data_IF_230133154003
#
_entry.id   IF_230133154003
#
_cell.length_a   1.000
_cell.length_b   1.000
_cell.length_c   1.000
_cell.angle_alpha   90.00
_cell.angle_beta   90.00
_cell.angle_gamma   90.00
#
_symmetry.space_group_name_H-M   'P 1'
#
loop_
_entity.id
_entity.type
_entity.pdbx_description
1 polymer ?
#
# COMPACT_ATOMS: atom_id res chain seq x y z
N UNK A 1 -8.94 27.67 2.42
CA UNK A 1 -9.14 27.11 0.93
C UNK A 1 -10.01 25.81 1.11
N UNK A 2 -10.41 25.98 -0.23
CA UNK A 2 -11.60 24.58 -0.66
C UNK A 2 -11.03 23.56 -1.36
N UNK A 3 -10.90 22.65 -0.89
CA UNK A 3 -10.96 21.75 -2.16
C UNK A 3 -11.89 19.89 -1.83
N UNK A 4 -11.83 19.33 -3.07
CA UNK A 4 -12.66 17.84 -3.02
C UNK A 4 -11.96 16.84 -2.35
N UNK A 5 -12.46 16.12 -1.68
CA UNK A 5 -11.85 14.58 -1.22
C UNK A 5 -12.50 13.55 -1.65
N UNK A 6 -12.23 12.13 -2.23
CA UNK A 6 -12.96 10.69 -2.37
C UNK A 6 -12.47 10.40 -1.32
N UNK A 7 -13.09 9.56 -0.76
CA UNK A 7 -12.58 8.79 0.50
C UNK A 7 -12.98 7.37 -0.70
N UNK A 8 -11.82 6.17 -0.41
CA UNK A 8 -11.74 5.03 -0.91
C UNK A 8 -11.26 4.25 0.35
N UNK A 9 -12.17 2.83 0.48
CA UNK A 9 -11.66 1.87 0.93
C UNK A 9 -11.49 0.56 0.67
N UNK A 10 -10.41 0.51 0.67
CA UNK A 10 -9.05 -0.87 0.25
C UNK A 10 -8.83 -1.54 1.44
N UNK A 11 -10.21 -2.21 1.72
CA UNK A 11 -9.85 -3.27 2.79
C UNK A 11 -9.09 -2.54 3.69
N UNK A 12 -9.76 -1.60 4.35
CA UNK A 12 -9.81 -0.90 5.79
C UNK A 12 -8.53 0.05 5.80
N UNK A 13 -8.18 -0.23 4.98
CA UNK A 13 -6.86 0.94 4.65
C UNK A 13 -6.95 2.36 3.95
N UNK A 14 -8.53 3.05 4.85
CA UNK A 14 -9.34 4.10 4.27
C UNK A 14 -7.81 5.54 3.36
N UNK A 15 -8.08 5.89 2.23
CA UNK A 15 -7.50 6.39 1.74
C UNK A 15 -8.57 7.95 1.64
N UNK A 16 -7.90 8.99 1.68
CA UNK A 16 -8.89 10.15 1.17
C UNK A 16 -7.78 10.72 0.33
N UNK A 17 -8.39 10.86 -1.13
CA UNK A 17 -7.96 11.11 -2.63
C UNK A 17 -8.33 12.71 -2.94
N UNK A 18 -7.31 13.55 -2.62
CA UNK A 18 -7.93 14.94 -2.60
C UNK A 18 -7.75 15.25 -4.06
N UNK A 19 -8.57 15.50 -4.68
CA UNK A 19 -8.83 15.86 -6.17
C UNK A 19 -8.71 17.57 -6.35
N UNK A 20 -8.75 18.56 -6.20
CA UNK A 20 -8.52 19.58 -6.31
C UNK A 20 -6.53 20.19 -6.14
N UNK A 21 -6.18 21.06 -6.89
CA UNK A 21 -4.77 21.59 -7.22
C UNK A 21 -4.68 22.12 -5.74
N UNK A 22 -4.41 21.11 -4.78
CA UNK A 22 -3.31 21.67 -3.24
C UNK A 22 -2.24 22.39 -3.48
N UNK A 23 -1.60 23.41 -3.16
CA UNK A 23 -0.25 23.73 -3.35
C UNK A 23 0.73 22.48 -2.52
N UNK A 24 1.51 22.66 -2.93
CA UNK A 24 2.72 21.51 -2.64
C UNK A 24 3.18 21.90 -0.75
N UNK A 25 2.88 23.26 -0.40
CA UNK A 25 3.12 23.37 0.91
C UNK A 25 1.85 23.99 1.86
N UNK A 26 0.68 23.37 0.88
CA UNK A 26 -0.32 23.23 1.82
C UNK A 26 -0.70 21.77 2.48
N UNK A 27 -0.21 20.86 1.82
CA UNK A 27 -0.86 19.42 1.68
C UNK A 27 -0.09 18.87 2.92
N UNK A 28 0.73 19.28 3.66
CA UNK A 28 1.17 18.77 5.22
C UNK A 28 0.09 19.50 6.16
N UNK A 29 -0.74 20.11 5.99
CA UNK A 29 -1.93 21.21 6.80
C UNK A 29 -2.75 20.32 6.47
N UNK A 30 -3.35 20.53 4.97
CA UNK A 30 -4.42 19.76 4.33
C UNK A 30 -4.68 18.01 4.76
N UNK A 31 -3.24 17.36 4.55
CA UNK A 31 -3.24 15.83 5.09
C UNK A 31 -3.76 15.84 6.64
N UNK A 32 -2.79 16.69 7.29
CA UNK A 32 -3.28 16.51 8.99
C UNK A 32 -4.53 16.55 9.30
N UNK A 33 -5.48 17.75 8.89
CA UNK A 33 -6.71 18.23 8.96
C UNK A 33 -7.65 17.49 8.35
N UNK A 34 -7.24 16.35 7.28
CA UNK A 34 -8.44 15.41 6.67
C UNK A 34 -8.24 14.38 7.94
N UNK A 35 -6.79 13.57 8.19
CA UNK A 35 -6.39 12.36 9.37
C UNK A 35 -7.05 12.79 10.95
N UNK A 36 -7.25 14.25 11.28
CA UNK A 36 -7.94 14.60 12.25
C UNK A 36 -9.41 14.57 12.23
N UNK A 37 -10.02 14.53 11.37
CA UNK A 37 -11.93 14.73 10.95
C UNK A 37 -12.02 12.99 11.36
N UNK A 38 -12.51 12.82 12.03
CA UNK A 38 -13.39 11.44 12.69
C UNK A 38 -14.52 10.85 11.48
N UNK A 39 -14.91 11.75 10.87
CA UNK A 39 -15.99 11.72 10.12
C UNK A 39 -15.26 10.60 8.84
N UNK A 40 -14.30 11.55 8.32
CA UNK A 40 -13.47 10.64 7.15
C UNK A 40 -13.32 9.53 7.57
N UNK A 41 -12.32 9.38 8.95
CA UNK A 41 -11.95 8.09 9.62
C UNK A 41 -10.82 8.19 8.36
N UNK A 42 -9.53 8.63 7.80
CA UNK A 42 -8.81 8.31 7.01
C UNK A 42 -7.36 8.14 7.99
N UNK A 43 -6.49 6.86 7.33
CA UNK A 43 -5.69 6.70 7.72
C UNK A 43 -4.42 7.24 6.50
N UNK A 44 -5.26 7.49 5.26
CA UNK A 44 -3.51 8.23 5.05
C UNK A 44 -4.46 8.94 3.95
N UNK A 45 -3.41 10.39 2.80
CA UNK A 45 -3.92 11.19 1.89
C UNK A 45 -3.19 10.96 0.46
N UNK A 46 -3.94 10.82 -0.59
CA UNK A 46 -3.11 11.59 -1.33
C UNK A 46 -3.48 12.47 -2.35
N UNK A 47 -2.17 12.90 -2.94
CA UNK A 47 -3.00 14.68 -3.74
C UNK A 47 -3.07 14.30 -4.98
N UNK A 48 -4.07 14.20 -6.04
CA UNK A 48 -4.11 14.49 -7.54
C UNK A 48 -3.24 15.60 -8.18
N UNK A 49 -2.56 15.04 -9.02
CA UNK A 49 -1.31 15.88 -9.54
C UNK A 49 -1.55 15.50 -11.38
N UNK A 50 -0.49 16.65 -12.09
CA UNK A 50 -0.09 16.11 -13.50
C UNK A 50 0.03 15.24 -13.17
N UNK A 51 0.03 14.40 -14.23
CA UNK A 51 1.17 13.12 -14.72
C UNK A 51 2.54 13.70 -15.53
N UNK A 52 3.77 13.21 -14.27
CA UNK A 52 4.90 13.64 -15.69
C UNK A 52 5.12 12.86 -16.56
N UNK A 53 4.89 11.15 -17.25
CA UNK A 53 5.18 10.74 -17.97
C UNK A 53 4.52 10.45 -18.66
N UNK A 54 3.44 11.20 -19.34
CA UNK A 54 2.87 11.73 -20.40
C UNK A 54 1.92 10.96 -21.40
N UNK A 55 2.00 9.98 -20.56
CA UNK A 55 0.58 8.54 -21.66
C UNK A 55 -0.49 8.32 -19.92
N UNK A 56 -0.04 8.31 -18.81
CA UNK A 56 -1.02 7.70 -17.41
C UNK A 56 -1.88 9.16 -17.56
N UNK A 57 -2.92 8.46 -16.90
CA UNK A 57 -4.21 8.84 -16.58
C UNK A 57 -4.27 10.16 -15.90
N UNK A 58 -3.58 9.89 -14.88
CA UNK A 58 -3.21 10.49 -13.94
C UNK A 58 -2.22 10.15 -12.62
N UNK A 59 -1.82 11.10 -11.69
CA UNK A 59 -0.82 11.02 -10.93
C UNK A 59 -1.46 11.64 -9.52
N UNK A 60 -0.88 10.37 -8.17
CA UNK A 60 -1.59 10.65 -7.26
C UNK A 60 -0.48 10.58 -6.38
N UNK A 61 0.32 11.71 -5.30
CA UNK A 61 1.20 12.06 -4.64
C UNK A 61 0.45 11.32 -3.00
N UNK A 62 0.95 10.77 -2.38
CA UNK A 62 1.04 10.74 -1.19
C UNK A 62 1.19 11.76 -0.35
N UNK A 63 0.83 11.72 1.01
CA UNK A 63 1.69 12.85 1.40
C UNK A 63 3.17 13.36 2.42
N UNK A 64 3.20 12.24 2.51
CA UNK A 64 4.68 11.89 2.62
C UNK A 64 5.78 11.46 1.69
N UNK A 65 5.08 11.57 0.37
CA UNK A 65 6.01 10.72 -0.68
C UNK A 65 6.09 10.10 -1.03
N UNK A 66 6.01 8.91 0.05
CA UNK A 66 6.07 7.33 -0.28
C UNK A 66 4.70 6.69 -1.15
N UNK A 67 5.14 5.01 -1.95
CA UNK A 67 4.24 4.39 -2.24
C UNK A 67 3.56 3.94 -1.29
N UNK A 68 2.28 3.80 -1.88
CA UNK A 68 1.45 2.70 -1.51
C UNK A 68 0.10 2.27 -2.75
N UNK A 69 0.45 0.57 -2.47
CA UNK A 69 -0.64 -0.31 -3.51
C UNK A 69 -2.36 -0.05 -3.29
N UNK A 70 -2.84 0.13 -1.65
CA UNK A 70 -3.83 0.32 -1.66
C UNK A 70 -4.27 1.92 -2.70
N UNK A 71 -3.43 2.86 -2.16
CA UNK A 71 -3.97 3.83 -2.67
C UNK A 71 -3.74 3.91 -4.13
N UNK A 72 -2.90 3.09 -5.08
CA UNK A 72 -2.59 3.09 -6.28
C UNK A 72 -3.83 2.94 -6.88
N UNK A 73 -4.23 1.55 -6.44
CA UNK A 73 -5.38 0.62 -6.63
C UNK A 73 -6.53 1.79 -6.43
N UNK A 74 -7.10 2.40 -5.37
CA UNK A 74 -8.21 3.40 -5.47
C UNK A 74 -7.89 4.47 -5.78
N UNK A 75 -6.78 4.65 -6.56
CA UNK A 75 -7.41 6.23 -7.62
C UNK A 75 -7.48 5.70 -8.79
N UNK A 76 -6.85 4.65 -9.17
CA UNK A 76 -6.95 3.74 -10.54
C UNK A 76 -8.67 3.87 -10.70
N UNK A 77 -9.23 3.22 -9.99
CA UNK A 77 -10.54 2.67 -9.78
C UNK A 77 -11.06 3.57 -10.08
N UNK A 78 -10.74 4.80 -9.13
CA UNK A 78 -12.16 5.65 -9.47
C UNK A 78 -11.90 6.99 -10.58
N UNK A 79 -10.63 6.76 -11.23
CA UNK A 79 -10.25 7.78 -12.58
C UNK A 79 -10.59 6.86 -13.54
N UNK A 80 -10.81 5.21 -13.63
CA UNK A 80 -11.46 4.01 -14.38
C UNK A 80 -12.81 4.51 -14.37
N UNK A 81 -13.83 4.28 -12.99
CA UNK A 81 -15.39 4.72 -12.94
C UNK A 81 -15.38 6.45 -13.56
N UNK A 82 -14.71 6.96 -13.72
CA UNK A 82 -15.09 8.61 -13.84
C UNK A 82 -15.19 8.66 -15.55
N UNK A 83 -14.32 7.51 -16.36
CA UNK A 83 -13.70 7.59 -17.47
C UNK A 83 -14.86 6.48 -18.07
N UNK A 84 -15.57 5.40 -17.66
CA UNK A 84 -16.31 4.33 -18.18
C UNK A 84 -15.18 3.28 -18.45
N UNK A 85 -14.25 2.88 -18.05
CA UNK A 85 -12.94 2.04 -18.45
C UNK A 85 -12.82 1.33 -17.77
N UNK A 86 -12.13 0.16 -17.80
CA UNK A 86 -12.48 -1.57 -17.12
C UNK A 86 -10.99 -1.22 -16.48
N UNK A 87 -9.39 -0.27 -17.27
CA UNK A 87 -8.07 -0.12 -17.30
C UNK A 87 -7.41 1.29 -17.46
N UNK A 88 -6.84 1.02 -16.58
CA UNK A 88 -5.49 2.57 -16.86
C UNK A 88 -4.45 2.48 -16.51
N UNK A 89 -3.45 3.00 -16.89
CA UNK A 89 -2.39 3.21 -16.12
C UNK A 89 -2.00 4.98 -15.37
N UNK A 90 -1.88 4.67 -14.29
CA UNK A 90 -1.30 6.03 -13.57
C UNK A 90 0.29 6.30 -12.94
N UNK A 91 0.21 7.03 -12.63
CA UNK A 91 1.70 7.39 -11.66
C UNK A 91 1.72 7.60 -10.37
N UNK A 92 2.14 7.18 -9.33
CA UNK A 92 2.41 7.27 -8.01
C UNK A 92 3.64 7.75 -7.28
N UNK A 93 3.81 8.67 -6.54
CA UNK A 93 4.61 8.79 -5.40
C UNK A 93 5.69 7.62 -5.12
N UNK A 94 6.64 7.61 -4.73
CA UNK A 94 7.42 6.58 -4.21
C UNK A 94 8.08 5.74 -5.38
N UNK A 95 7.58 5.61 -6.54
CA UNK A 95 7.97 4.86 -7.69
C UNK A 95 7.93 6.00 -9.23
N UNK A 96 9.22 5.62 -10.46
CA UNK A 96 9.21 5.79 -11.80
C UNK A 96 8.23 4.93 -12.37
N UNK A 97 7.60 4.23 -12.21
CA UNK A 97 6.82 2.95 -13.15
C UNK A 97 5.73 3.72 -13.27
N UNK A 98 4.82 3.71 -14.43
CA UNK A 98 3.92 4.03 -14.39
C UNK A 98 2.58 2.62 -14.33
N UNK A 99 2.04 2.41 -13.27
CA UNK A 99 1.14 1.29 -13.05
C UNK A 99 0.16 1.36 -13.51
N UNK A 100 -0.41 -0.10 -14.12
CA UNK A 100 -1.22 -0.61 -14.54
C UNK A 100 -2.33 -1.20 -13.27
N UNK A 101 -3.50 -0.63 -13.51
CA UNK A 101 -4.91 -0.87 -12.94
C UNK A 101 -5.52 -1.54 -13.28
N UNK A 102 -6.28 -2.34 -13.05
CA UNK A 102 -7.74 -3.39 -13.72
C UNK A 102 -8.87 -3.30 -12.74
N UNK A 103 -9.88 -2.76 -13.37
CA UNK A 103 -11.47 -3.07 -12.45
C UNK A 103 -11.79 -3.73 -13.08
N UNK A 104 -13.08 -4.23 -12.16
CA UNK A 104 -13.88 -5.12 -11.95
C UNK A 104 -15.18 -4.21 -11.27
N UNK A 105 -16.20 -3.36 -12.03
CA UNK A 105 -17.34 -2.74 -11.02
C UNK A 105 -18.34 -3.54 -10.93
N UNK A 106 -18.63 -4.74 -11.28
CA UNK A 106 -19.68 -5.55 -11.33
C UNK A 106 -18.89 -6.10 -9.60
N UNK A 107 -18.33 -6.77 -10.08
CA UNK A 107 -17.15 -6.84 -8.03
C UNK A 107 -17.15 -5.92 -7.40
N UNK A 108 -16.88 -4.92 -7.28
CA UNK A 108 -16.44 -4.05 -6.68
C UNK A 108 -15.01 -3.89 -6.34
N UNK A 109 -13.98 -4.20 -7.27
CA UNK A 109 -12.55 -4.67 -7.06
C UNK A 109 -11.45 -3.87 -7.95
N UNK A 110 -10.43 -3.97 -7.88
CA UNK A 110 -9.04 -3.22 -8.28
C UNK A 110 -8.26 -4.08 -8.11
N UNK A 111 -7.22 -4.20 -9.06
CA UNK A 111 -5.90 -4.67 -8.78
C UNK A 111 -4.75 -3.79 -9.73
N UNK A 112 -3.86 -3.54 -8.28
CA UNK A 112 -2.59 -2.48 -9.30
C UNK A 112 -1.35 -3.29 -9.54
N UNK A 113 -0.56 -2.88 -10.53
CA UNK A 113 1.15 -3.19 -10.95
C UNK A 113 1.78 -3.16 -9.34
N UNK A 114 2.24 -3.52 -9.07
CA UNK A 114 3.33 -3.20 -8.09
C UNK A 114 4.92 -3.49 -8.76
N UNK A 115 5.80 -2.24 -7.72
CA UNK A 115 7.14 -2.10 -7.99
C UNK A 115 7.50 -3.36 -7.47
N UNK A 116 8.71 -4.46 -8.12
CA UNK A 116 8.61 -5.60 -7.51
C UNK A 116 9.56 -5.02 -6.67
N UNK A 117 10.38 -6.22 -5.18
CA UNK A 117 11.20 -6.41 -4.15
C UNK A 117 12.50 -5.77 -5.26
N UNK A 118 13.52 -5.42 -4.24
CA UNK A 118 14.81 -5.27 -5.25
C UNK A 118 15.72 -6.53 -4.45
N UNK A 119 15.50 -7.19 -2.91
CA UNK A 119 17.04 -7.88 -2.43
C UNK A 119 15.96 -8.79 -1.23
N UNK A 120 16.65 -9.95 -1.24
CA UNK A 120 16.23 -10.37 0.40
C UNK A 120 17.84 -10.71 0.87
N UNK A 121 17.53 -10.55 2.13
CA UNK A 121 18.18 -10.44 3.29
C UNK A 121 17.65 -11.31 4.38
N UNK A 122 18.81 -11.62 5.50
CA UNK A 122 18.00 -12.83 6.48
C UNK A 122 18.24 -11.86 7.65
N UNK A 123 17.43 -11.49 8.30
CA UNK A 123 18.07 -11.25 9.98
C UNK A 123 16.97 -11.35 11.22
N UNK A 124 17.64 -11.17 12.34
CA UNK A 124 16.63 -11.90 13.57
C UNK A 124 17.55 -11.91 14.83
N UNK A 125 17.40 -12.55 15.40
CA UNK A 125 18.26 -13.13 16.98
C UNK A 125 18.58 -14.47 16.93
N UNK A 126 19.23 -14.92 17.89
CA UNK A 126 19.90 -16.61 18.21
C UNK A 126 18.69 -17.08 18.67
N UNK A 127 17.94 -16.25 19.67
CA UNK A 127 16.85 -17.50 20.26
C UNK A 127 15.60 -17.21 19.41
N UNK A 128 15.58 -16.35 18.40
CA UNK A 128 13.92 -16.46 17.86
C UNK A 128 13.97 -16.53 16.26
N UNK A 129 15.32 -16.81 15.76
CA UNK A 129 15.61 -17.16 14.60
C UNK A 129 15.87 -16.33 13.74
N UNK A 130 16.25 -16.68 12.33
CA UNK A 130 16.38 -15.95 11.00
C UNK A 130 15.15 -15.65 10.06
N UNK A 131 14.50 -14.67 10.15
CA UNK A 131 13.34 -14.23 9.41
C UNK A 131 13.61 -13.41 8.09
N UNK A 132 13.24 -13.60 6.94
CA UNK A 132 13.63 -13.12 5.92
C UNK A 132 13.34 -11.59 5.79
N UNK A 133 14.28 -10.36 5.27
CA UNK A 133 13.95 -9.29 5.34
C UNK A 133 13.64 -9.24 3.30
N UNK A 134 12.79 -8.71 3.15
CA UNK A 134 12.07 -8.52 1.57
C UNK A 134 12.41 -6.41 1.67
N UNK A 135 13.39 -6.43 0.98
CA UNK A 135 14.07 -5.11 0.90
C UNK A 135 13.07 -4.48 -0.73
N UNK A 136 12.44 -4.10 -0.63
CA UNK A 136 11.58 -2.87 -1.39
C UNK A 136 11.83 -1.42 -1.59
N UNK A 137 11.88 -0.55 -2.61
CA UNK A 137 11.96 0.78 -2.54
C UNK A 137 11.28 1.75 -1.40
N UNK A 138 11.79 2.10 -0.12
CA UNK A 138 11.18 3.30 0.39
C UNK A 138 10.07 2.09 1.50
N UNK A 139 10.55 0.54 1.68
CA UNK A 139 10.00 0.18 2.67
C UNK A 139 10.73 -1.36 2.75
N UNK A 140 11.43 -1.94 4.18
CA UNK A 140 11.25 -3.26 3.68
C UNK A 140 10.32 -4.47 5.22
N UNK A 141 9.85 -5.34 4.72
CA UNK A 141 9.29 -6.06 5.49
C UNK A 141 10.04 -7.48 6.20
N UNK A 142 9.86 -7.71 7.33
CA UNK A 142 10.38 -8.79 7.94
C UNK A 142 9.18 -9.85 7.19
N UNK A 143 9.79 -11.12 7.24
CA UNK A 143 8.27 -12.28 6.74
C UNK A 143 8.54 -13.22 7.61
N UNK A 144 7.41 -13.16 8.62
CA UNK A 144 7.41 -14.26 9.70
C UNK A 144 6.53 -15.10 9.54
N UNK A 145 7.13 -16.30 8.80
CA UNK A 145 5.57 -17.40 8.65
C UNK A 145 5.40 -18.30 9.76
N UNK A 146 4.18 -18.90 9.46
CA UNK A 146 4.11 -19.86 10.48
C UNK A 146 4.33 -19.36 12.10
N UNK A 147 4.20 -18.01 12.03
CA UNK A 147 4.95 -17.31 14.02
C UNK A 147 2.99 -16.48 14.41
N UNK A 148 2.89 -16.89 15.26
CA UNK A 148 1.59 -16.38 15.67
C UNK A 148 1.86 -14.53 16.34
N UNK A 149 1.20 -13.68 15.56
CA UNK A 149 0.96 -12.75 16.41
C UNK A 149 1.52 -12.24 17.60
N UNK A 150 2.57 -11.63 17.79
CA UNK A 150 3.38 -10.92 18.80
C UNK A 150 3.52 -9.81 19.02
N UNK A 151 2.64 -8.42 19.00
CA UNK A 151 3.18 -7.11 18.56
C UNK A 151 4.32 -6.61 19.83
N UNK A 152 4.72 -7.44 20.69
CA UNK A 152 6.30 -7.04 21.83
C UNK A 152 7.35 -7.74 20.71
N UNK A 153 7.15 -8.66 20.28
CA UNK A 153 8.15 -9.32 19.01
C UNK A 153 8.32 -8.11 17.91
N UNK A 154 7.24 -7.90 17.33
CA UNK A 154 7.54 -6.86 16.25
C UNK A 154 8.25 -5.66 16.67
N UNK A 155 7.48 -5.21 17.38
CA UNK A 155 8.14 -3.59 18.48
C UNK A 155 10.06 -4.29 18.74
N UNK A 156 10.58 -5.20 19.46
CA UNK A 156 11.92 -5.69 19.19
C UNK A 156 12.84 -5.71 17.98
N UNK A 157 12.15 -6.79 17.35
CA UNK A 157 12.73 -6.44 15.48
C UNK A 157 12.68 -5.30 14.83
N UNK A 158 11.18 -4.24 15.02
CA UNK A 158 11.49 -2.71 14.65
C UNK A 158 12.63 -2.30 15.19
N UNK A 159 12.77 -2.17 16.88
CA UNK A 159 14.20 -1.57 17.22
C UNK A 159 15.36 -1.59 17.10
N UNK A 160 15.72 -3.50 16.65
CA UNK A 160 16.60 -3.65 16.53
C UNK A 160 17.06 -3.80 14.91
N UNK A 161 16.37 -3.54 13.74
CA UNK A 161 16.86 -3.75 12.47
C UNK A 161 15.94 -2.85 11.48
N UNK A 162 14.69 -2.58 12.35
CA UNK A 162 13.81 -1.38 11.40
C UNK A 162 14.40 -0.10 11.40
N UNK A 163 15.12 0.41 12.52
CA UNK A 163 15.68 1.60 12.66
C UNK A 163 16.04 2.55 11.76
N UNK A 164 17.13 1.81 10.87
CA UNK A 164 17.77 2.17 9.68
C UNK A 164 16.90 2.44 8.10
N UNK A 165 15.87 2.13 8.46
CA UNK A 165 15.23 2.25 7.19
C UNK A 165 13.93 3.30 7.01
N UNK A 166 13.64 3.78 6.12
CA UNK A 166 12.36 5.17 6.29
C UNK A 166 10.67 4.17 6.63
N UNK A 167 10.70 3.22 6.19
CA UNK A 167 9.80 2.46 6.31
C UNK A 167 9.91 0.82 6.82
N UNK A 168 9.82 0.62 7.93
CA UNK A 168 9.91 -1.41 8.14
C UNK A 168 8.61 -2.05 8.75
N UNK A 169 8.27 -3.10 8.13
CA UNK A 169 7.01 -3.61 8.29
C UNK A 169 7.75 -5.46 8.90
N UNK A 170 6.35 -5.61 9.55
CA UNK A 170 6.78 -6.76 10.60
C UNK A 170 5.31 -7.75 9.75
N UNK A 171 5.89 -8.63 9.31
CA UNK A 171 4.24 -9.35 8.53
C UNK A 171 4.68 -10.90 9.43
N UNK A 172 3.09 -11.03 9.96
CA UNK A 172 2.78 -12.45 10.65
C UNK A 172 2.01 -13.45 9.29
N UNK A 173 2.37 -14.15 8.86
CA UNK A 173 1.60 -15.14 7.78
C UNK A 173 1.32 -16.51 8.35
N UNK A 174 0.17 -16.62 8.73
CA UNK A 174 -0.36 -18.08 9.35
C UNK A 174 -1.13 -18.34 8.26
N UNK A 175 -0.96 -19.48 7.17
CA UNK A 175 -1.89 -19.87 6.30
C UNK A 175 -2.19 -18.47 5.15
N UNK A 176 -3.23 -18.47 4.92
CA UNK A 176 -4.17 -17.09 4.49
C UNK A 176 -4.14 -15.90 5.29
N UNK A 177 -3.76 -15.55 6.67
CA UNK A 177 -3.58 -14.68 7.50
C UNK A 177 -2.58 -13.71 7.30
N UNK A 178 -2.63 -12.55 7.53
CA UNK A 178 -1.79 -11.60 7.19
C UNK A 178 -1.76 -10.38 8.29
N UNK A 179 -0.99 -10.39 9.68
CA UNK A 179 -1.34 -9.77 10.61
C UNK A 179 -0.18 -8.58 10.22
N UNK A 180 -0.06 -6.92 9.54
CA UNK A 180 0.80 -6.01 9.71
C UNK A 180 1.21 -5.37 10.65
N UNK A 181 2.28 -5.14 11.12
CA UNK A 181 2.98 -4.12 12.44
C UNK A 181 3.96 -3.13 11.14
N UNK A 182 3.36 -2.10 10.98
CA UNK A 182 4.50 -0.95 10.37
C UNK A 182 4.86 -0.10 11.68
N UNK A 183 6.41 0.52 10.92
CA UNK A 183 7.22 1.48 11.59
C UNK A 183 7.23 2.31 10.43
N UNK A 184 7.07 3.48 10.71
CA UNK A 184 7.59 4.60 10.01
C UNK A 184 8.40 5.87 10.31
N UNK A 185 9.59 6.11 10.14
CA UNK A 185 10.72 6.88 10.74
C UNK A 185 10.10 8.38 10.57
N UNK A 186 9.77 8.56 9.60
CA UNK A 186 9.37 9.98 9.67
C UNK A 186 8.79 10.40 10.94
N UNK A 187 7.57 9.78 11.17
CA UNK A 187 7.06 10.15 12.39
C UNK A 187 7.32 9.71 13.81
N UNK A 188 8.21 8.48 13.63
CA UNK A 188 8.76 7.46 14.44
C UNK A 188 7.72 7.12 15.38
N UNK A 189 6.91 5.93 14.28
CA UNK A 189 5.43 5.57 14.94
C UNK A 189 5.67 4.19 14.81
N UNK A 190 4.94 2.98 15.59
CA UNK A 190 4.40 2.16 15.16
C UNK A 190 3.45 1.70 15.33
N UNK A 191 2.81 1.00 14.21
CA UNK A 191 1.00 1.09 14.33
C UNK A 191 0.66 -0.51 13.52
N UNK A 192 -0.19 -1.11 14.43
CA UNK A 192 -1.45 -2.07 13.84
C UNK A 192 -2.14 -2.07 12.15
N UNK A 193 -1.35 -2.19 10.92
CA UNK A 193 -2.35 -1.37 10.23
C UNK A 193 -3.62 -2.26 9.86
N UNK A 194 -4.60 -1.87 9.20
CA UNK A 194 -5.68 -2.84 8.96
C UNK A 194 -5.40 -3.47 7.36
N UNK A 195 -4.73 -3.07 7.08
CA UNK A 195 -4.19 -3.61 5.86
C UNK A 195 -2.53 -3.00 5.21
N UNK A 196 -2.34 -3.97 4.45
CA UNK A 196 -0.62 -3.81 3.57
C UNK A 196 -0.48 -4.58 2.57
N UNK A 197 -0.66 -3.17 1.75
CA UNK A 197 -0.11 -4.04 0.23
C UNK A 197 0.98 -4.60 0.04
N UNK A 198 1.66 -3.59 0.41
CA UNK A 198 3.18 -3.69 -0.06
C UNK A 198 3.51 -4.79 0.95
N UNK A 199 3.34 -5.09 2.26
CA UNK A 199 4.00 -6.55 3.19
C UNK A 199 3.10 -7.61 2.43
N UNK A 200 1.56 -7.37 1.77
CA UNK A 200 1.45 -8.90 1.22
C UNK A 200 1.97 -8.75 -0.17
N UNK A 201 2.47 -8.29 -0.81
CA UNK A 201 3.32 -8.33 -1.77
C UNK A 201 4.49 -8.96 -2.03
N UNK A 202 4.85 -8.41 -0.41
CA UNK A 202 6.05 -9.11 0.22
C UNK A 202 6.42 -10.12 0.42
N UNK A 203 5.34 -10.36 0.83
CA UNK A 203 5.12 -11.78 1.80
C UNK A 203 4.74 -13.20 0.16
N UNK A 204 4.25 -12.53 -0.87
CA UNK A 204 3.56 -13.30 -1.80
C UNK A 204 4.66 -13.88 -2.39
N UNK A 205 5.59 -12.60 -2.65
CA UNK A 205 6.35 -13.09 -3.44
C UNK A 205 8.26 -13.38 -2.76
N UNK A 206 8.43 -13.51 -1.47
CA UNK A 206 9.28 -14.70 -0.35
C UNK A 206 8.49 -15.96 -0.73
N UNK A 207 6.99 -16.29 -0.46
CA UNK A 207 6.68 -17.56 -0.89
C UNK A 207 6.75 -18.13 -2.20
N UNK A 208 6.08 -17.71 -3.37
CA UNK A 208 6.56 -17.58 -4.78
C UNK A 208 7.60 -18.22 -5.03
N UNK A 209 9.20 -17.41 -4.36
CA UNK A 209 10.30 -18.15 -4.78
C UNK A 209 10.54 -19.55 -4.90
N UNK A 210 10.32 -20.42 -3.99
CA UNK A 210 10.54 -21.95 -3.99
C UNK A 210 9.00 -22.77 -5.14
N UNK A 211 8.43 -21.62 -5.52
CA UNK A 211 7.38 -22.40 -6.24
C UNK A 211 7.83 -22.29 -8.03
N UNK A 212 7.22 -23.07 -8.98
CA UNK A 212 7.68 -23.55 -10.01
C UNK A 212 7.28 -22.09 -10.90
N UNK A 213 8.19 -21.77 -12.21
CA UNK A 213 7.82 -20.70 -12.86
C UNK A 213 5.90 -21.35 -13.47
N UNK A 214 5.30 -20.22 -13.52
CA UNK A 214 3.82 -19.88 -13.82
C UNK A 214 3.11 -18.70 -12.82
N UNK A 215 1.95 -18.73 -13.16
CA UNK A 215 0.75 -17.76 -11.91
C UNK A 215 0.75 -18.09 -10.40
N UNK A 216 0.99 -17.56 -9.62
CA UNK A 216 0.39 -18.04 -8.49
C UNK A 216 -0.64 -16.61 -7.77
N UNK A 217 -1.01 -17.10 -6.98
CA UNK A 217 -2.67 -16.04 -6.48
C UNK A 217 -2.32 -16.46 -4.54
N UNK A 218 -2.27 -15.27 -3.89
CA UNK A 218 -2.24 -15.32 -2.19
C UNK A 218 -3.40 -14.51 -2.29
N UNK A 219 -4.44 -15.08 -1.60
CA UNK A 219 -5.20 -14.36 -0.47
C UNK A 219 -4.67 -14.11 1.02
N UNK A 220 -4.46 -12.74 1.14
CA UNK A 220 -4.36 -12.65 2.62
C UNK A 220 -5.58 -11.93 3.37
N UNK A 221 -6.07 -12.68 4.41
CA UNK A 221 -7.00 -12.12 5.19
C UNK A 221 -6.32 -11.16 6.35
N UNK A 222 -6.90 -9.93 6.42
CA UNK A 222 -5.89 -9.04 7.21
C UNK A 222 -6.84 -8.43 8.32
N UNK A 223 -6.62 -7.40 9.38
CA UNK A 223 -7.66 -6.76 10.32
C UNK A 223 -8.85 -6.00 9.15
N UNK A 224 -8.37 -5.66 8.43
CA UNK A 224 -9.48 -4.62 7.49
C UNK A 224 -9.92 -4.91 6.07
N UNK A 225 -9.47 -6.68 6.04
CA UNK A 225 -10.31 -7.23 4.67
C UNK A 225 -8.92 -8.02 4.32
N UNK A 226 -9.46 -8.83 2.95
CA UNK A 226 -8.63 -9.57 2.19
C UNK A 226 -7.77 -8.97 0.97
N UNK A 227 -6.48 -8.96 0.91
CA UNK A 227 -5.98 -8.43 -0.14
C UNK A 227 -5.42 -9.44 -1.04
N UNK A 228 -5.52 -9.46 -2.56
CA UNK A 228 -5.18 -10.81 -3.24
C UNK A 228 -3.72 -10.32 -3.73
N UNK A 229 -2.98 -11.04 -4.04
CA UNK A 229 -1.92 -10.73 -4.88
C UNK A 229 -1.55 -12.05 -5.62
N UNK A 230 -1.60 -11.47 -6.74
CA UNK A 230 -1.30 -12.11 -8.27
C UNK A 230 0.72 -12.16 -8.23
N UNK A 231 0.89 -13.11 -8.31
CA UNK A 231 2.50 -13.21 -8.86
C UNK A 231 2.54 -14.12 -10.14
N UNK A 232 3.30 -13.23 -11.17
CA UNK A 232 4.09 -13.94 -11.98
C UNK A 232 5.72 -14.59 -12.11
N UNK A 233 5.84 -15.64 -12.05
CA UNK A 233 7.61 -15.85 -11.88
C UNK A 233 7.23 -16.72 -13.33
N UNK A 234 9.04 -16.65 -13.76
CA UNK A 234 9.38 -16.86 -15.47
C UNK A 234 10.85 -16.60 -15.25
N UNK A 235 11.94 -17.59 -14.96
CA UNK A 235 12.69 -17.78 -15.22
C UNK A 235 13.52 -16.39 -13.86
N UNK A 236 13.41 -16.56 -13.00
CA UNK A 236 14.03 -16.18 -11.75
C UNK A 236 13.50 -14.01 -11.59
N UNK A 237 12.35 -13.89 -12.94
CA UNK A 237 11.82 -12.50 -13.06
C UNK A 237 10.81 -12.60 -12.49
N UNK A 238 10.22 -12.01 -11.72
CA UNK A 238 9.02 -11.35 -11.36
C UNK A 238 7.78 -10.29 -11.41
N UNK A 239 6.81 -10.59 -11.53
CA UNK A 239 5.58 -9.49 -11.95
C UNK A 239 4.63 -9.98 -10.68
N UNK A 240 3.94 -8.86 -10.39
CA UNK A 240 2.60 -8.67 -9.25
C UNK A 240 1.78 -7.59 -9.31
N UNK A 241 0.42 -7.81 -9.06
CA UNK A 241 -0.75 -6.74 -8.69
C UNK A 241 -0.91 -7.29 -7.05
N UNK A 242 -1.66 -6.00 -6.37
CA UNK A 242 -1.99 -6.57 -5.42
C UNK A 242 -3.23 -5.77 -5.73
N UNK A 243 -4.70 -6.63 -5.28
CA UNK A 243 -5.83 -6.27 -5.61
C UNK A 243 -6.93 -6.54 -4.40
N UNK A 244 -8.30 -6.49 -4.58
CA UNK A 244 -9.20 -6.98 -3.59
C UNK A 244 -10.14 -6.32 -3.68
N UNK A 245 -11.41 -6.07 -2.95
CA UNK A 245 -12.67 -5.22 -2.52
C UNK A 245 -12.09 -3.92 -2.40
N UNK A 246 -13.11 -2.91 -3.23
CA UNK A 246 -12.90 -1.56 -3.03
C UNK A 246 -14.04 -1.18 -3.15
N UNK A 247 -13.93 0.17 -2.40
CA UNK A 247 -15.45 1.25 -2.34
C UNK A 247 -15.27 2.44 -2.42
N UNK A 248 -15.71 3.14 -3.21
CA UNK A 248 -15.66 4.49 -3.15
C UNK A 248 -17.15 5.46 -2.39
N UNK A 249 -16.94 6.32 -1.54
CA UNK A 249 -17.62 6.85 -0.96
C UNK A 249 -18.01 8.16 -2.23
N UNK A 250 -18.97 9.19 -1.86
CA UNK A 250 -19.54 10.25 -2.73
C UNK A 250 -18.62 11.76 -2.22
N UNK A 251 -18.19 12.57 -3.08
CA UNK A 251 -17.13 13.29 -2.97
C UNK A 251 -18.05 14.44 -2.21
N UNK A 252 -16.89 14.91 -1.61
CA UNK A 252 -17.48 15.76 0.09
C UNK A 252 -16.44 17.47 -0.38
N UNK A 253 -16.59 18.51 -0.32
CA UNK A 253 -16.40 19.38 -0.18
C UNK A 253 -15.95 19.49 1.16
N UNK A 254 -14.62 19.74 0.95
CA UNK A 254 -13.81 20.51 2.66
C UNK A 254 -13.83 21.87 2.41
N UNK A 255 -13.20 22.93 3.48
CA UNK A 255 -12.87 23.95 3.41
C UNK A 255 -11.94 23.96 4.69
N UNK A 256 -10.46 24.56 4.75
CA UNK A 256 -9.42 24.50 5.98
C UNK A 256 -9.83 26.30 6.00
N UNK A 257 -9.81 26.65 7.03
CA UNK A 257 -9.40 28.02 6.95
C UNK A 257 -8.12 28.53 7.28
N UNK A 258 -8.00 29.74 7.02
CA UNK A 258 -6.20 30.24 6.33
C UNK A 258 -5.37 30.03 7.87
#
# INVERSE_FOLDING_TARGET
>A
MKFTVVMADPAGNRTAIVRSGVPKSERARVAAAIMADPALSAEQVGFETRPLYGKSLGRLEMAGGEFCGNAARSYGYLLCREKEIDHCKIEMSGTREQLEVICDFERETSAAQMPMPEKLEMAGEEAEGLYPLVISRGITHMICVDREFDEAFARRMIDKFGKGFSAFGVMFVNGDSLIPVVYVAETDTVCCESSCGSGSLAAAWYLTRDEKDGFHSYNFEQPGGTITVNMAKRQGRYAGTVGGKLTLEEPVAMEIED
#
